data_IF_084073859607
#
_entry.id   IF_084073859607
#
_cell.length_a   1.000
_cell.length_b   1.000
_cell.length_c   1.000
_cell.angle_alpha   90.00
_cell.angle_beta   90.00
_cell.angle_gamma   90.00
#
_symmetry.space_group_name_H-M   'P 1'
#
loop_
_entity.id
_entity.type
_entity.pdbx_description
1 polymer ?
#
# COMPACT_ATOMS: atom_id res chain seq x y z
N UNK A 1 -8.88 19.86 74.25
CA UNK A 1 -7.78 20.27 73.28
C UNK A 1 -7.59 18.50 72.57
N UNK A 2 -8.36 18.06 71.91
CA UNK A 2 -8.86 16.54 71.35
C UNK A 2 -9.32 17.04 69.97
N UNK A 3 -9.61 18.23 69.35
CA UNK A 3 -10.33 17.85 68.20
C UNK A 3 -9.83 18.82 67.04
N UNK A 4 -8.76 18.87 67.25
CA UNK A 4 -7.53 19.56 66.38
C UNK A 4 -6.97 18.62 65.65
N UNK A 5 -6.42 17.33 66.00
CA UNK A 5 -5.86 16.01 66.04
C UNK A 5 -6.39 15.31 64.57
N UNK A 6 -7.97 15.00 64.64
CA UNK A 6 -8.04 14.46 63.46
C UNK A 6 -8.67 15.35 62.21
N UNK A 7 -7.98 16.24 61.98
CA UNK A 7 -8.19 16.86 60.74
C UNK A 7 -6.86 17.14 60.19
N UNK A 8 -6.25 16.98 60.70
CA UNK A 8 -4.67 16.76 60.30
C UNK A 8 -4.59 15.84 59.77
N UNK A 9 -4.82 14.52 60.93
CA UNK A 9 -4.27 13.33 60.54
C UNK A 9 -5.39 12.67 58.96
N UNK A 10 -6.46 13.48 58.19
CA UNK A 10 -7.26 12.66 57.38
C UNK A 10 -6.57 13.94 56.32
N UNK A 11 -5.59 14.60 56.40
CA UNK A 11 -5.20 15.90 55.59
C UNK A 11 -4.05 15.33 55.05
N UNK A 12 -3.28 14.23 56.07
CA UNK A 12 -2.08 13.83 55.81
C UNK A 12 -2.26 12.83 54.70
N UNK A 13 -3.18 11.59 55.56
CA UNK A 13 -3.39 10.63 54.68
C UNK A 13 -4.28 10.69 53.27
N UNK A 14 -4.93 12.23 53.03
CA UNK A 14 -5.64 12.57 51.15
C UNK A 14 -4.26 12.66 50.70
N UNK A 15 -3.49 13.07 51.18
CA UNK A 15 -2.08 14.12 50.67
C UNK A 15 -1.14 12.97 49.83
N UNK A 16 -0.94 11.35 51.30
CA UNK A 16 -0.01 10.37 50.49
C UNK A 16 -1.05 9.48 49.82
N UNK A 17 -2.46 9.63 49.49
CA UNK A 17 -3.11 8.88 48.58
C UNK A 17 -2.98 10.12 47.20
N UNK A 18 -2.84 10.95 47.28
CA UNK A 18 -2.76 11.78 45.90
C UNK A 18 -1.08 12.14 44.90
N UNK A 19 -0.10 11.07 46.10
CA UNK A 19 0.95 11.29 45.53
C UNK A 19 1.72 9.67 44.88
N UNK A 20 0.81 9.26 44.62
CA UNK A 20 1.41 7.79 43.85
C UNK A 20 -0.21 8.06 42.50
N UNK A 21 -0.17 9.65 42.12
CA UNK A 21 -0.93 9.70 41.19
C UNK A 21 0.40 10.40 40.03
N UNK A 22 1.38 10.08 39.48
CA UNK A 22 2.22 10.58 38.52
C UNK A 22 3.89 9.27 38.61
N UNK A 23 3.54 8.44 37.88
CA UNK A 23 4.57 7.99 36.55
C UNK A 23 3.67 7.37 35.87
N UNK A 24 3.79 8.34 34.55
CA UNK A 24 3.26 8.02 33.03
C UNK A 24 4.62 6.58 33.06
N UNK A 25 4.50 5.68 33.08
CA UNK A 25 5.58 4.70 32.28
C UNK A 25 5.23 4.47 31.15
N UNK A 26 4.51 4.94 30.15
CA UNK A 26 5.74 4.53 28.78
C UNK A 26 6.72 5.21 28.66
N UNK A 27 7.79 4.48 27.82
CA UNK A 27 7.71 3.72 26.80
C UNK A 27 8.27 2.03 27.01
N UNK A 28 7.05 0.99 26.56
CA UNK A 28 7.44 -0.20 26.59
C UNK A 28 5.99 -0.74 26.20
N UNK A 29 5.38 -0.14 25.36
CA UNK A 29 4.58 -0.79 24.67
C UNK A 29 5.11 -1.74 23.78
N UNK A 30 5.72 -3.00 24.11
CA UNK A 30 5.78 -4.22 23.21
C UNK A 30 4.75 -4.10 22.55
N UNK A 31 4.38 -3.48 21.42
CA UNK A 31 3.54 -3.38 20.61
C UNK A 31 3.60 -4.84 19.21
N UNK A 32 3.21 -6.22 19.58
CA UNK A 32 3.59 -6.64 18.46
C UNK A 32 2.27 -6.45 17.81
N UNK A 33 2.11 -5.37 17.03
CA UNK A 33 1.37 -4.88 16.07
C UNK A 33 0.61 -6.27 15.34
N UNK A 34 -0.44 -6.83 14.86
CA UNK A 34 -1.00 -7.53 14.30
C UNK A 34 -0.50 -7.39 12.87
N UNK A 35 -0.40 -8.71 12.56
CA UNK A 35 -0.05 -8.55 10.78
C UNK A 35 -1.51 -8.61 10.04
N UNK A 36 -1.46 -7.14 9.25
CA UNK A 36 -1.98 -6.77 8.60
C UNK A 36 -2.27 -7.10 7.23
N UNK A 37 -3.39 -6.83 6.45
CA UNK A 37 -3.10 -6.85 4.72
C UNK A 37 -3.13 -5.24 4.26
N UNK A 38 -2.46 -5.04 3.88
CA UNK A 38 -2.65 -3.58 3.19
C UNK A 38 -3.11 -3.53 1.54
N UNK A 39 -3.62 -2.79 1.36
CA UNK A 39 -4.00 -2.97 -0.23
C UNK A 39 -4.24 -2.02 -0.86
N UNK A 40 -4.04 -1.50 -2.29
CA UNK A 40 -3.87 -0.24 -3.17
C UNK A 40 -4.49 -0.59 -4.38
N UNK A 41 -5.60 -0.40 -4.81
CA UNK A 41 -6.41 -0.20 -6.11
C UNK A 41 -6.32 1.32 -6.73
N UNK A 42 -6.10 0.82 -7.89
CA UNK A 42 -6.26 2.51 -9.35
C UNK A 42 -6.94 1.85 -10.45
N UNK A 43 -8.15 2.71 -10.74
CA UNK A 43 -8.57 2.71 -12.00
C UNK A 43 -7.35 3.33 -12.96
N UNK A 44 -6.66 3.74 -14.42
CA UNK A 44 -5.92 3.92 -14.85
C UNK A 44 -6.81 4.41 -16.44
N UNK A 45 -6.65 5.49 -17.06
CA UNK A 45 -7.38 5.14 -18.41
C UNK A 45 -6.18 6.58 -19.43
N UNK A 46 -5.82 5.65 -20.44
CA UNK A 46 -4.74 6.08 -21.46
C UNK A 46 -5.30 6.61 -22.62
N UNK A 47 -5.06 7.66 -23.28
CA UNK A 47 -5.62 7.72 -24.68
C UNK A 47 -4.65 7.77 -25.42
N UNK A 48 -5.10 6.75 -26.65
CA UNK A 48 -3.92 6.75 -28.10
C UNK A 48 -4.62 6.79 -29.07
N UNK A 49 -4.02 7.14 -29.80
CA UNK A 49 -4.79 7.27 -31.30
C UNK A 49 -3.99 5.89 -32.59
N UNK A 50 -4.55 6.01 -33.50
CA UNK A 50 -3.64 5.09 -34.46
C UNK A 50 -4.70 5.29 -35.81
N UNK A 51 -4.07 5.33 -36.78
CA UNK A 51 -4.47 5.48 -38.50
C UNK A 51 -5.44 4.30 -38.70
N UNK A 52 -5.46 3.68 -38.23
CA UNK A 52 -6.53 2.38 -38.43
C UNK A 52 -7.91 2.38 -37.75
N UNK A 53 -7.79 2.81 -36.77
CA UNK A 53 -8.71 3.24 -35.55
C UNK A 53 -9.45 3.96 -34.88
N UNK A 54 -8.72 5.23 -35.36
CA UNK A 54 -8.58 6.03 -34.43
C UNK A 54 -8.74 6.45 -32.80
N UNK A 55 -8.85 7.54 -32.55
CA UNK A 55 -8.56 7.56 -30.57
C UNK A 55 -9.40 6.29 -29.87
N UNK A 56 -8.44 5.87 -29.00
CA UNK A 56 -9.05 4.87 -28.19
C UNK A 56 -8.90 5.42 -26.74
N UNK A 57 -9.73 4.98 -26.10
CA UNK A 57 -9.35 4.71 -24.08
C UNK A 57 -9.34 3.48 -23.91
N UNK A 58 -7.71 3.42 -23.70
CA UNK A 58 -7.15 2.30 -22.29
C UNK A 58 -7.02 2.30 -20.98
N UNK A 59 -8.61 2.00 -20.56
CA UNK A 59 -8.70 2.12 -19.26
C UNK A 59 -8.16 0.28 -18.44
N UNK A 60 -7.81 0.38 -17.29
CA UNK A 60 -6.98 -0.64 -16.87
C UNK A 60 -6.97 -0.36 -14.89
N UNK A 61 -6.96 -1.46 -14.58
CA UNK A 61 -6.89 -1.77 -13.27
C UNK A 61 -5.70 -2.43 -12.68
N UNK A 62 -5.18 -2.07 -11.71
CA UNK A 62 -4.37 -2.15 -11.01
C UNK A 62 -4.45 -2.52 -9.59
N UNK A 63 -3.95 -3.99 -8.72
CA UNK A 63 -4.39 -3.80 -7.64
C UNK A 63 -3.16 -4.71 -6.92
N UNK A 64 -2.91 -4.04 -5.91
CA UNK A 64 -1.75 -4.48 -5.14
C UNK A 64 -2.26 -4.62 -3.26
N UNK A 65 -1.09 -6.16 -2.91
CA UNK A 65 -1.57 -6.13 -1.55
C UNK A 65 -0.12 -6.54 -0.78
N UNK A 66 -0.44 -6.72 0.16
CA UNK A 66 1.00 -6.95 0.86
C UNK A 66 0.67 -7.27 2.36
N UNK A 67 0.93 -7.99 3.30
CA UNK A 67 1.28 -8.12 4.50
C UNK A 67 2.09 -7.21 5.44
N UNK A 68 1.54 -6.25 6.47
CA UNK A 68 1.96 -5.63 7.33
C UNK A 68 2.23 -6.45 8.73
N UNK A 69 3.44 -6.08 9.24
CA UNK A 69 4.24 -6.79 10.49
C UNK A 69 4.56 -5.78 10.94
N UNK A 70 4.22 -4.93 12.11
CA UNK A 70 4.91 -3.80 13.06
C UNK A 70 5.44 -3.90 14.19
N UNK A 71 6.35 -4.05 14.65
CA UNK A 71 6.95 -4.42 15.66
C UNK A 71 7.86 -2.87 16.36
N UNK A 72 8.18 -2.92 17.38
CA UNK A 72 8.32 -1.62 18.46
C UNK A 72 9.89 -1.37 17.47
N UNK A 73 10.48 -1.50 17.25
CA UNK A 73 11.34 -1.14 16.01
C UNK A 73 11.45 -0.68 14.68
N UNK A 74 10.30 -1.89 14.08
CA UNK A 74 10.05 -1.62 12.79
C UNK A 74 8.28 -1.88 12.29
N UNK A 75 8.27 -0.99 11.15
CA UNK A 75 7.41 -1.06 10.09
C UNK A 75 7.61 -1.89 8.95
N UNK A 76 6.95 -3.13 8.77
CA UNK A 76 7.46 -4.05 7.61
C UNK A 76 6.60 -4.45 6.75
N UNK A 77 6.65 -4.28 5.26
CA UNK A 77 5.68 -5.23 4.38
C UNK A 77 6.37 -6.15 3.52
N UNK A 78 5.76 -7.45 3.41
CA UNK A 78 6.00 -8.65 2.91
C UNK A 78 5.11 -8.89 2.06
N UNK A 79 5.51 -11.11 1.48
CA UNK A 79 4.58 -11.16 0.45
C UNK A 79 3.64 -10.60 -0.40
N UNK A 80 4.11 -9.49 -0.96
CA UNK A 80 3.32 -9.04 -2.00
C UNK A 80 3.29 -9.11 -3.09
N UNK A 81 1.79 -9.49 -3.31
CA UNK A 81 1.00 -9.59 -4.63
C UNK A 81 1.13 -7.79 -5.32
N UNK A 82 0.79 -8.42 -6.59
CA UNK A 82 0.23 -7.51 -7.48
C UNK A 82 -0.29 -8.15 -8.56
N UNK A 83 -1.24 -7.12 -9.62
CA UNK A 83 -1.89 -7.29 -11.08
C UNK A 83 -2.15 -6.44 -11.67
N UNK A 84 -2.62 -6.31 -12.80
CA UNK A 84 -2.66 -5.30 -13.34
C UNK A 84 -4.01 -6.41 -14.56
N UNK A 85 -5.34 -5.78 -14.54
CA UNK A 85 -6.39 -6.26 -15.57
C UNK A 85 -7.30 -5.44 -15.98
N UNK A 86 -8.27 -5.79 -16.75
CA UNK A 86 -9.27 -5.20 -17.29
C UNK A 86 -10.68 -6.01 -17.37
N UNK A 87 -11.93 -5.49 -16.36
CA UNK A 87 -13.46 -5.73 -16.78
C UNK A 87 -13.66 -6.12 -18.13
N UNK A 88 -14.78 -6.61 -18.47
CA UNK A 88 -15.59 -6.23 -19.42
C UNK A 88 -16.40 -4.79 -19.51
N UNK A 89 -16.76 -4.55 -18.35
CA UNK A 89 -17.24 -2.79 -18.26
C UNK A 89 -15.86 -1.96 -18.90
N UNK A 90 -15.02 -2.32 -18.84
CA UNK A 90 -13.52 -0.85 -19.47
C UNK A 90 -13.55 -1.31 -20.83
N UNK A 91 -14.24 -2.04 -21.45
CA UNK A 91 -13.82 -2.24 -22.76
C UNK A 91 -12.85 -3.42 -23.21
N UNK A 92 -12.68 -4.48 -23.15
CA UNK A 92 -12.23 -5.12 -23.65
C UNK A 92 -12.15 -5.15 -25.12
N UNK A 93 -10.64 -4.52 -26.08
CA UNK A 93 -10.96 -5.00 -27.52
C UNK A 93 -10.39 -6.11 -28.12
N UNK A 94 -10.46 -6.08 -29.13
CA UNK A 94 -10.22 -7.57 -30.05
C UNK A 94 -9.13 -7.38 -30.13
N UNK A 95 -8.26 -8.41 -31.10
CA UNK A 95 -7.03 -8.90 -30.94
C UNK A 95 -6.28 -7.80 -31.83
N UNK A 96 -7.08 -6.91 -32.52
CA UNK A 96 -6.29 -6.34 -34.00
C UNK A 96 -6.23 -4.70 -32.93
N UNK A 97 -6.93 -4.53 -32.56
CA UNK A 97 -7.25 -2.89 -31.99
C UNK A 97 -5.80 -3.33 -30.72
N UNK A 98 -6.06 -4.55 -29.56
CA UNK A 98 -4.88 -4.90 -28.39
C UNK A 98 -5.60 -3.78 -27.28
N UNK A 99 -5.45 -4.35 -26.10
CA UNK A 99 -5.71 -3.96 -24.95
C UNK A 99 -4.49 -2.98 -23.96
N UNK A 100 -3.07 -3.52 -25.08
CA UNK A 100 -1.79 -2.79 -24.12
C UNK A 100 -1.13 -3.94 -22.94
N UNK A 101 -0.26 -3.60 -22.72
CA UNK A 101 0.23 -4.29 -21.83
C UNK A 101 0.44 -3.51 -20.21
N UNK A 102 0.49 -3.98 -19.44
CA UNK A 102 1.10 -3.20 -17.72
C UNK A 102 2.11 -4.09 -17.46
N UNK A 103 3.51 -3.53 -17.00
CA UNK A 103 4.14 -4.09 -16.24
C UNK A 103 4.57 -3.02 -14.99
N UNK A 104 4.81 -4.39 -14.27
CA UNK A 104 5.14 -3.93 -12.96
C UNK A 104 6.54 -3.01 -12.89
N UNK A 105 6.88 -2.11 -12.68
CA UNK A 105 8.31 -1.19 -12.50
C UNK A 105 8.83 -1.37 -11.68
N UNK A 106 8.14 -0.90 -10.46
CA UNK A 106 8.69 -0.82 -8.47
C UNK A 106 7.64 -0.76 -7.91
N UNK A 107 8.15 -1.96 -6.25
CA UNK A 107 6.90 -1.02 -5.18
C UNK A 107 7.59 -0.45 -4.14
N UNK A 108 7.44 0.96 -4.01
CA UNK A 108 7.84 1.87 -3.43
C UNK A 108 7.57 1.81 -1.98
N UNK A 109 8.18 1.75 -0.81
CA UNK A 109 7.90 2.07 0.39
C UNK A 109 8.54 4.19 0.49
N UNK A 110 7.14 4.43 1.00
CA UNK A 110 7.23 6.34 0.79
C UNK A 110 7.23 6.49 2.42
N UNK A 111 7.84 7.74 2.60
CA UNK A 111 7.45 8.79 3.93
C UNK A 111 6.17 9.76 3.79
N UNK A 112 5.13 9.48 4.44
CA UNK A 112 3.54 9.91 4.14
C UNK A 112 4.15 11.15 4.64
N UNK A 113 5.26 11.79 5.44
CA UNK A 113 5.15 12.59 5.86
C UNK A 113 5.71 13.75 4.89
N UNK A 114 6.48 13.45 3.95
CA UNK A 114 7.11 14.34 3.44
C UNK A 114 7.31 14.17 1.70
N UNK A 115 6.81 12.33 1.50
CA UNK A 115 6.83 12.00 -0.10
C UNK A 115 7.75 10.99 -0.25
N UNK A 116 8.98 11.50 0.59
CA UNK A 116 10.74 10.62 0.43
C UNK A 116 10.18 9.33 0.01
N UNK A 117 11.19 8.91 -1.10
CA UNK A 117 10.95 7.31 -0.96
C UNK A 117 12.18 6.65 0.03
N UNK A 118 11.95 5.97 1.02
CA UNK A 118 12.55 5.14 1.79
C UNK A 118 13.14 3.87 1.10
N UNK A 119 12.77 3.09 0.12
CA UNK A 119 13.39 1.86 -0.27
C UNK A 119 12.17 1.34 -1.49
N UNK A 120 12.66 0.65 -2.19
CA UNK A 120 11.69 -0.30 -3.43
C UNK A 120 11.96 -1.23 -3.62
N UNK A 121 10.99 -2.29 -4.09
CA UNK A 121 11.59 -3.62 -4.70
C UNK A 121 11.34 -2.81 -6.40
N UNK A 122 12.30 -3.69 -7.00
CA UNK A 122 12.32 -3.94 -8.51
C UNK A 122 11.37 -4.80 -8.83
N UNK A 123 10.13 -4.76 -9.77
CA UNK A 123 9.45 -5.12 -10.39
C UNK A 123 10.37 -6.82 -11.10
N UNK A 124 11.04 -6.67 -11.55
CA UNK A 124 12.09 -7.76 -12.13
C UNK A 124 11.69 -8.92 -11.10
N UNK A 125 12.09 -8.30 -9.46
CA UNK A 125 11.92 -9.16 -8.74
C UNK A 125 10.86 -9.65 -8.09
N UNK A 126 9.91 -9.99 -8.60
CA UNK A 126 8.31 -10.04 -8.78
C UNK A 126 8.42 -11.70 -9.65
N UNK A 127 7.93 -12.41 -9.30
CA UNK A 127 7.83 -13.83 -9.99
C UNK A 127 6.13 -13.89 -10.24
N UNK A 128 5.89 -14.98 -11.37
CA UNK A 128 4.74 -15.07 -11.57
C UNK A 128 4.01 -15.73 -10.50
N UNK A 129 2.78 -15.35 -10.62
CA UNK A 129 1.80 -16.23 -9.40
C UNK A 129 1.63 -14.98 -8.36
N UNK A 130 0.52 -15.35 -6.67
CA UNK A 130 -0.22 -14.74 -6.19
C UNK A 130 0.36 -15.94 -4.80
N UNK A 131 0.75 -15.14 -3.66
CA UNK A 131 0.37 -15.47 -2.05
C UNK A 131 -1.38 -15.60 -1.76
N UNK A 132 -2.23 -14.40 -2.14
CA UNK A 132 -3.31 -14.55 -1.64
C UNK A 132 -4.25 -15.02 -3.27
N UNK A 133 -5.71 -15.33 -3.14
CA UNK A 133 -6.27 -14.74 -4.07
C UNK A 133 -6.97 -13.75 -4.68
N UNK A 134 -7.25 -13.41 -5.77
CA UNK A 134 -7.96 -12.22 -6.63
C UNK A 134 -9.20 -12.75 -6.98
N UNK A 135 -10.64 -11.86 -6.48
CA UNK A 135 -11.43 -11.75 -6.91
C UNK A 135 -11.91 -10.88 -8.19
N UNK A 136 -11.70 -11.52 -9.50
CA UNK A 136 -11.78 -10.72 -10.52
C UNK A 136 -13.27 -10.63 -10.90
N UNK A 137 -13.72 -9.63 -11.40
CA UNK A 137 -15.02 -9.56 -12.57
C UNK A 137 -14.59 -10.79 -13.21
N UNK A 138 -15.84 -11.10 -13.71
CA UNK A 138 -16.17 -12.10 -14.72
C UNK A 138 -15.40 -12.26 -16.02
N UNK A 139 -14.50 -12.75 -16.63
CA UNK A 139 -13.63 -12.65 -18.25
C UNK A 139 -13.32 -11.79 -17.72
N UNK A 140 -12.22 -11.24 -16.72
CA UNK A 140 -11.52 -9.92 -16.67
C UNK A 140 -10.43 -10.54 -17.79
N UNK A 141 -10.07 -9.68 -18.50
CA UNK A 141 -8.66 -9.62 -19.08
C UNK A 141 -7.21 -9.21 -18.56
N UNK A 142 -6.15 -10.35 -18.11
CA UNK A 142 -5.00 -9.92 -17.50
C UNK A 142 -4.13 -8.95 -18.54
N UNK A 143 -3.30 -8.16 -17.99
CA UNK A 143 -2.50 -7.25 -18.80
C UNK A 143 -1.30 -6.74 -18.31
N UNK A 144 -1.28 -7.62 -16.52
CA UNK A 144 0.32 -8.01 -16.19
C UNK A 144 0.50 -9.08 -15.52
N UNK A 145 -0.77 -10.05 -15.64
CA UNK A 145 -0.61 -11.46 -14.45
C UNK A 145 -0.50 -11.16 -13.47
N UNK A 146 -1.07 -11.87 -12.53
CA UNK A 146 -0.53 -12.05 -10.64
C UNK A 146 0.98 -12.63 -10.85
N UNK A 147 1.15 -11.20 -9.66
CA UNK A 147 2.75 -11.30 -9.89
C UNK A 147 2.96 -11.09 -8.21
N UNK A 148 4.03 -12.37 -7.79
CA UNK A 148 4.39 -12.10 -6.23
C UNK A 148 6.14 -11.99 -5.83
N UNK A 149 6.02 -11.33 -4.33
CA UNK A 149 7.25 -10.97 -4.15
C UNK A 149 7.35 -11.32 -2.61
N UNK A 150 8.32 -11.83 -2.00
CA UNK A 150 8.60 -12.38 -0.68
C UNK A 150 9.33 -11.43 -0.33
N UNK A 151 10.45 -10.38 -0.60
CA UNK A 151 11.22 -9.65 -0.07
C UNK A 151 10.37 -8.70 0.88
N UNK A 152 11.25 -8.14 1.92
CA UNK A 152 10.74 -7.14 2.56
C UNK A 152 11.00 -5.70 2.25
N UNK A 153 10.42 -4.47 2.43
CA UNK A 153 10.12 -3.16 2.75
C UNK A 153 10.08 -2.79 4.08
N UNK A 154 11.06 -2.09 4.68
CA UNK A 154 10.95 -1.61 6.14
C UNK A 154 11.27 -0.44 6.92
N UNK A 155 10.86 0.00 7.38
CA UNK A 155 10.81 1.17 7.73
C UNK A 155 11.34 1.15 9.58
N UNK A 156 11.74 2.83 10.26
CA UNK A 156 11.57 2.67 11.05
C UNK A 156 10.21 2.90 11.67
N UNK A 157 9.79 1.83 13.28
CA UNK A 157 8.46 2.45 13.13
C UNK A 157 7.99 3.68 13.79
N UNK A 158 8.92 4.17 14.00
CA UNK A 158 8.56 6.28 14.17
C UNK A 158 8.19 6.97 12.74
N UNK A 159 8.27 6.61 11.72
CA UNK A 159 7.77 6.20 10.59
C UNK A 159 6.41 6.59 10.29
N UNK A 160 5.48 7.28 9.49
CA UNK A 160 4.52 7.13 9.23
C UNK A 160 4.85 6.91 7.66
N UNK A 161 4.57 5.25 6.87
CA UNK A 161 5.02 5.28 5.63
C UNK A 161 3.65 4.89 5.02
N UNK A 162 4.02 4.26 3.65
CA UNK A 162 3.27 4.04 2.64
C UNK A 162 3.42 3.09 1.59
N UNK A 163 2.79 2.29 1.49
CA UNK A 163 3.43 1.31 0.27
C UNK A 163 2.80 2.18 -1.12
N UNK A 164 3.49 1.96 -2.41
CA UNK A 164 2.63 1.88 -3.58
C UNK A 164 3.20 0.92 -4.84
N UNK A 165 2.61 1.15 -5.76
CA UNK A 165 2.88 0.38 -7.09
C UNK A 165 3.25 1.24 -8.67
N UNK A 166 4.69 1.23 -8.70
CA UNK A 166 4.74 2.28 -10.28
C UNK A 166 4.49 1.17 -11.08
N UNK A 167 3.78 1.24 -12.24
CA UNK A 167 3.50 0.79 -13.32
C UNK A 167 3.92 1.81 -14.09
N UNK A 168 4.48 0.72 -15.55
CA UNK A 168 4.42 0.99 -16.77
C UNK A 168 3.06 0.11 -17.75
N UNK A 169 2.53 1.53 -18.92
CA UNK A 169 1.52 0.99 -19.39
C UNK A 169 2.41 1.13 -20.96
N UNK A 170 1.89 0.35 -21.90
CA UNK A 170 2.60 -0.15 -23.23
C UNK A 170 1.25 -0.45 -24.34
N UNK A 171 1.99 0.26 -25.28
CA UNK A 171 1.00 -0.57 -26.50
C UNK A 171 1.37 -0.78 -27.68
N UNK A 172 1.23 -1.74 -28.66
CA UNK A 172 1.69 -2.07 -30.17
C UNK A 172 2.31 -0.46 -30.77
N UNK A 173 2.96 -0.57 -31.62
CA UNK A 173 3.63 0.39 -32.59
C UNK A 173 2.61 1.08 -33.15
N UNK A 174 1.74 0.78 -33.51
CA UNK A 174 0.63 1.40 -34.37
C UNK A 174 0.13 2.40 -33.83
N UNK A 175 0.03 3.00 -32.34
CA UNK A 175 -0.30 3.72 -31.58
C UNK A 175 0.42 4.84 -31.13
N UNK A 176 -0.40 5.58 -30.91
CA UNK A 176 0.71 6.89 -30.70
C UNK A 176 -0.38 7.92 -29.54
N UNK A 177 0.45 8.49 -28.55
CA UNK A 177 2.08 8.00 -28.39
C UNK A 177 1.39 6.23 -28.11
N UNK A 178 3.09 6.21 -28.10
CA UNK A 178 3.77 4.53 -27.98
C UNK A 178 3.57 5.16 -25.88
N UNK A 179 2.66 5.20 -25.30
CA UNK A 179 2.69 5.30 -23.75
C UNK A 179 3.63 4.65 -23.48
N UNK A 180 4.56 5.51 -22.51
CA UNK A 180 5.35 4.55 -21.67
C UNK A 180 5.27 5.41 -20.33
N UNK A 181 4.31 5.15 -19.54
CA UNK A 181 3.99 6.17 -18.46
C UNK A 181 3.89 5.85 -17.02
N UNK A 182 4.44 6.20 -16.14
CA UNK A 182 4.72 6.05 -14.81
C UNK A 182 3.51 6.24 -13.79
N UNK A 183 2.24 5.25 -14.30
CA UNK A 183 1.57 5.57 -12.83
C UNK A 183 1.47 4.78 -11.70
N UNK A 184 1.32 5.14 -10.75
CA UNK A 184 1.08 4.67 -9.43
C UNK A 184 -0.35 4.39 -8.35
N UNK A 185 -0.19 3.47 -8.30
CA UNK A 185 -0.94 3.38 -6.82
C UNK A 185 -0.66 3.24 -6.21
N UNK A 186 -1.42 4.00 -4.96
CA UNK A 186 -0.98 3.90 -3.27
C UNK A 186 -1.92 3.43 -2.79
N UNK A 187 -1.49 2.42 -0.75
CA UNK A 187 -2.05 2.36 -0.32
C UNK A 187 -2.42 3.50 0.79
N UNK A 188 -3.28 3.13 1.38
CA UNK A 188 -3.18 4.07 2.64
C UNK A 188 -2.29 3.89 3.45
N UNK A 189 -1.61 5.05 4.12
CA UNK A 189 -0.83 5.44 5.03
C UNK A 189 -0.71 4.44 6.89
N UNK A 190 0.40 4.03 7.14
CA UNK A 190 0.21 3.39 8.33
C UNK A 190 1.37 3.73 9.13
#
# INVERSE_FOLDING_TARGET
>A
MKLLYNKTLLVVITALFFSFSLIPTSPNMSVAEAVTNINAFTTFTKYAWSANYGTKAFVYKSDYEAEVTIDDQYKRSNRHDWIAYKCPSDGIYNSEIGNGNVILYKVHLVDNTNGNWLSYLNGNSFVSGAYRSRLLCGSARYLGGPKKNPNELSASNSIACRNGTETWFQLGDNWTPSLFTNDYSWTQGY
#
